data_IF_427691400603
#
_entry.id   IF_427691400603
#
_cell.length_a   1.000
_cell.length_b   1.000
_cell.length_c   1.000
_cell.angle_alpha   90.00
_cell.angle_beta   90.00
_cell.angle_gamma   90.00
#
_symmetry.space_group_name_H-M   'P 1'
#
loop_
_entity.id
_entity.type
_entity.pdbx_description
1 polymer ?
#
# COMPACT_ATOMS: atom_id res chain seq x y z
N UNK A 1 -9.33 7.57 43.59
CA UNK A 1 -8.55 6.53 42.82
C UNK A 1 -7.21 6.53 42.06
N UNK A 2 -6.19 6.35 41.57
CA UNK A 2 -5.52 6.66 40.62
C UNK A 2 -5.39 5.29 39.92
N UNK A 3 -5.32 5.06 38.63
CA UNK A 3 -4.21 4.07 38.15
C UNK A 3 -2.65 3.76 38.37
N UNK A 4 -2.31 2.79 39.06
CA UNK A 4 -0.56 2.87 38.56
C UNK A 4 -0.15 3.01 37.24
N UNK A 5 1.27 2.38 37.20
CA UNK A 5 1.97 2.67 36.28
C UNK A 5 1.21 2.09 34.56
N UNK A 6 1.39 2.13 33.42
CA UNK A 6 1.16 1.60 32.47
C UNK A 6 1.35 -0.14 32.24
N UNK A 7 1.12 -1.10 31.71
CA UNK A 7 0.53 -1.52 31.68
C UNK A 7 1.66 -2.77 30.37
N UNK A 8 2.54 -3.40 30.32
CA UNK A 8 3.33 -3.71 29.65
C UNK A 8 2.18 -4.33 28.07
N UNK A 9 2.49 -4.14 26.57
CA UNK A 9 0.98 -4.38 25.60
C UNK A 9 2.23 -5.19 24.17
N UNK A 10 1.53 -6.23 24.29
CA UNK A 10 2.77 -6.93 23.12
C UNK A 10 3.27 -6.14 22.08
N UNK A 11 4.28 -6.07 21.62
CA UNK A 11 4.59 -5.00 20.76
C UNK A 11 4.02 -3.75 20.21
N UNK A 12 3.73 -2.67 21.59
CA UNK A 12 3.44 -1.76 21.01
C UNK A 12 3.90 -0.87 22.60
N UNK A 13 4.19 0.02 22.08
CA UNK A 13 4.69 1.35 23.20
C UNK A 13 4.27 2.35 23.79
N UNK A 14 3.79 3.11 24.56
CA UNK A 14 3.31 4.20 24.66
C UNK A 14 3.42 5.40 23.94
N UNK A 15 2.15 6.49 23.16
CA UNK A 15 2.81 7.75 22.15
C UNK A 15 2.76 8.42 23.59
N UNK A 16 4.04 9.64 23.38
CA UNK A 16 3.82 10.52 23.82
C UNK A 16 4.93 10.19 25.61
N UNK A 17 5.28 10.94 26.62
CA UNK A 17 6.52 11.30 27.58
C UNK A 17 5.32 10.50 28.89
N UNK A 18 4.24 9.20 28.33
CA UNK A 18 3.55 8.89 29.65
C UNK A 18 4.41 7.69 29.88
N UNK A 19 5.17 7.00 29.65
CA UNK A 19 6.03 6.21 29.82
C UNK A 19 6.60 6.03 31.15
N UNK A 20 7.10 7.26 32.18
CA UNK A 20 7.60 7.31 33.11
C UNK A 20 6.77 7.76 34.21
N UNK A 21 5.75 8.39 33.75
CA UNK A 21 4.62 8.08 34.66
C UNK A 21 4.47 6.94 35.94
N UNK A 22 3.95 7.48 36.78
CA UNK A 22 3.70 6.67 38.07
C UNK A 22 2.54 6.34 38.54
N UNK A 23 1.33 7.38 38.55
CA UNK A 23 -0.18 7.86 38.74
C UNK A 23 -0.76 8.62 37.40
N UNK A 24 -2.20 7.94 37.36
CA UNK A 24 -2.84 8.57 36.31
C UNK A 24 -4.51 8.59 37.09
N UNK A 25 -4.73 9.83 36.78
CA UNK A 25 -6.31 10.10 37.74
C UNK A 25 -7.26 9.31 36.57
N UNK A 26 -8.32 8.69 37.26
CA UNK A 26 -9.31 7.60 36.95
C UNK A 26 -10.05 8.63 35.55
N UNK A 27 -10.38 8.18 34.63
CA UNK A 27 -10.75 8.70 33.54
C UNK A 27 -9.70 8.96 32.26
N UNK A 28 -8.49 9.26 33.06
CA UNK A 28 -7.21 9.09 31.98
C UNK A 28 -7.12 7.89 30.78
N UNK A 29 -6.71 8.25 29.80
CA UNK A 29 -7.03 7.75 28.17
C UNK A 29 -5.61 7.58 28.10
N UNK A 30 -4.72 6.70 27.84
CA UNK A 30 -3.25 6.54 27.41
C UNK A 30 -3.55 5.57 25.87
N UNK A 31 -2.78 6.62 24.69
CA UNK A 31 -2.67 5.63 23.42
C UNK A 31 -1.63 4.89 23.49
N UNK A 32 -1.26 3.99 22.74
CA UNK A 32 -0.11 2.50 22.62
C UNK A 32 -0.01 3.16 20.74
N UNK A 33 1.14 3.06 20.37
CA UNK A 33 2.00 2.86 19.18
C UNK A 33 2.56 1.49 18.97
N UNK A 34 2.44 0.75 17.67
CA UNK A 34 3.14 -0.62 17.73
C UNK A 34 4.79 0.08 17.37
N UNK A 35 5.22 -1.12 17.73
CA UNK A 35 7.14 -0.66 17.88
C UNK A 35 7.67 -1.43 16.34
N UNK A 36 8.71 -0.39 15.83
CA UNK A 36 9.11 -0.77 14.43
C UNK A 36 9.25 -2.57 14.30
N UNK A 37 8.83 -2.72 13.56
CA UNK A 37 8.31 -3.63 11.99
C UNK A 37 6.90 -4.00 12.94
N UNK A 38 6.30 -3.60 13.50
CA UNK A 38 4.80 -3.87 13.94
C UNK A 38 3.79 -2.80 12.93
N UNK A 39 2.69 -3.08 12.53
CA UNK A 39 2.25 -2.23 12.27
C UNK A 39 0.48 -2.58 12.99
N UNK A 40 -0.31 -1.01 12.94
CA UNK A 40 -1.91 -1.35 13.70
C UNK A 40 -2.96 -2.11 12.86
N UNK A 41 -3.40 -3.41 13.21
CA UNK A 41 -4.71 -3.90 12.86
C UNK A 41 -5.52 -3.35 12.85
N UNK A 42 -5.98 -3.25 11.67
CA UNK A 42 -7.44 -1.92 11.57
C UNK A 42 -8.49 -2.31 12.44
N UNK A 43 -9.50 -1.38 12.77
CA UNK A 43 -10.80 -1.84 13.46
C UNK A 43 -10.23 -1.88 14.98
N UNK A 44 -8.69 -2.42 15.47
CA UNK A 44 -8.67 -2.76 16.75
C UNK A 44 -8.27 -1.57 17.76
N UNK A 45 -8.66 -1.35 18.96
CA UNK A 45 -8.38 -0.33 19.61
C UNK A 45 -6.98 -0.41 20.03
N UNK A 46 -6.62 0.91 20.52
CA UNK A 46 -5.02 0.87 20.98
C UNK A 46 -4.46 1.98 21.66
N UNK A 47 -5.94 2.31 22.95
CA UNK A 47 -5.97 3.21 23.37
C UNK A 47 -6.63 2.59 25.06
N UNK A 48 -6.10 2.69 26.39
CA UNK A 48 -6.51 2.41 27.70
C UNK A 48 -6.97 3.34 28.07
N UNK A 49 -8.39 3.05 29.38
CA UNK A 49 -8.56 3.59 29.97
C UNK A 49 -8.70 3.68 31.65
N UNK A 50 -8.07 4.91 32.33
CA UNK A 50 -8.27 3.85 33.92
C UNK A 50 -9.70 4.28 34.12
N UNK A 51 -10.12 3.28 34.75
CA UNK A 51 -11.17 2.86 35.33
C UNK A 51 -11.70 3.47 36.76
N UNK A 52 -12.81 3.72 37.66
CA UNK A 52 -12.99 4.06 38.59
C UNK A 52 -12.98 2.74 39.84
N UNK A 53 -12.45 2.03 39.64
CA UNK A 53 -12.38 0.95 40.09
C UNK A 53 -10.37 0.94 40.58
N UNK A 54 -9.57 1.83 39.62
CA UNK A 54 -8.23 2.08 39.57
C UNK A 54 -7.64 0.89 38.55
N UNK A 55 -8.06 0.53 37.84
CA UNK A 55 -7.60 -0.48 37.15
C UNK A 55 -7.29 -0.03 35.56
N UNK A 56 -6.47 -0.56 34.89
CA UNK A 56 -6.74 -0.23 33.67
C UNK A 56 -7.83 -1.02 32.70
N UNK A 57 -8.27 -0.29 31.85
CA UNK A 57 -9.17 -1.22 30.77
C UNK A 57 -8.18 -2.42 30.11
N UNK A 58 -8.44 -3.46 29.47
CA UNK A 58 -7.90 -4.00 28.74
C UNK A 58 -7.76 -3.71 26.98
N UNK A 59 -6.55 -4.24 26.20
CA UNK A 59 -6.72 -4.32 25.26
C UNK A 59 -6.62 -5.54 24.53
N UNK A 60 -7.07 -5.75 23.78
CA UNK A 60 -6.48 -7.14 22.47
C UNK A 60 -5.75 -6.42 21.83
N UNK A 61 -4.96 -7.53 21.09
CA UNK A 61 -3.42 -7.96 20.61
C UNK A 61 -4.32 -6.99 19.10
N UNK A 62 -3.59 -5.99 19.10
CA UNK A 62 -3.87 -4.57 17.92
C UNK A 62 -2.28 -4.12 17.04
N UNK A 63 -1.25 -5.06 17.11
CA UNK A 63 0.11 -4.79 16.71
C UNK A 63 0.43 -6.53 16.32
N UNK A 64 0.28 -6.31 14.39
CA UNK A 64 0.89 -7.40 13.88
C UNK A 64 1.98 -7.07 13.16
N UNK A 65 2.58 -8.10 12.55
CA UNK A 65 3.49 -7.63 11.33
C UNK A 65 2.85 -8.10 10.43
N UNK A 66 3.22 -7.11 9.53
CA UNK A 66 2.44 -6.77 7.85
C UNK A 66 3.52 -6.47 6.60
N UNK A 67 3.17 -7.11 5.75
CA UNK A 67 4.10 -6.51 4.25
C UNK A 67 3.85 -5.16 4.36
N UNK A 68 5.57 -4.34 3.94
CA UNK A 68 5.44 -2.67 3.50
C UNK A 68 4.00 -2.39 2.58
N UNK A 69 4.17 -1.47 2.92
CA UNK A 69 3.07 -0.60 1.36
C UNK A 69 3.51 -0.85 0.04
N UNK A 70 2.75 -2.15 -0.52
CA UNK A 70 3.26 -2.25 -1.78
C UNK A 70 3.75 -0.86 -2.94
N UNK A 71 4.52 -1.62 -3.31
CA UNK A 71 5.12 -0.61 -4.50
C UNK A 71 4.53 -0.11 -5.73
N UNK A 72 4.43 1.01 -6.24
CA UNK A 72 3.79 0.83 -7.40
C UNK A 72 4.92 0.92 -8.97
N UNK A 73 4.73 0.00 -10.01
CA UNK A 73 5.19 -0.22 -10.65
C UNK A 73 5.25 0.83 -11.78
N UNK A 74 6.15 0.41 -13.01
CA UNK A 74 6.23 1.60 -13.92
C UNK A 74 4.88 1.71 -14.94
N UNK A 75 4.39 0.84 -15.12
CA UNK A 75 3.00 -0.32 -16.22
C UNK A 75 1.60 -0.20 -15.34
N UNK A 76 1.91 -0.07 -13.53
CA UNK A 76 0.74 0.04 -13.06
C UNK A 76 0.59 0.90 -11.50
N UNK A 77 -0.37 1.12 -11.42
CA UNK A 77 -0.64 1.47 -10.17
C UNK A 77 -1.70 0.40 -9.04
N UNK A 78 -1.45 0.69 -7.55
CA UNK A 78 -1.82 -0.17 -6.76
C UNK A 78 -3.79 0.73 -6.86
N UNK A 79 -4.86 -0.56 -6.46
CA UNK A 79 -6.00 -0.43 -6.78
C UNK A 79 -6.24 0.99 -5.16
N UNK A 80 -7.56 1.88 -5.99
CA UNK A 80 -7.65 2.91 -5.06
C UNK A 80 -7.99 2.11 -3.28
N UNK A 81 -8.99 0.94 -3.59
CA UNK A 81 -9.22 0.44 -2.56
C UNK A 81 -7.95 -0.70 -1.17
N UNK A 82 -7.43 -0.99 -2.57
CA UNK A 82 -6.05 -1.21 -1.62
C UNK A 82 -4.80 -0.59 -1.11
N UNK A 83 -4.97 0.64 -1.57
CA UNK A 83 -3.97 2.24 -1.77
C UNK A 83 -4.61 2.21 0.02
N UNK A 84 -6.04 2.56 0.41
CA UNK A 84 -6.66 2.97 1.68
C UNK A 84 -5.92 1.79 2.39
N UNK A 85 -6.16 0.63 2.48
CA UNK A 85 -5.26 0.15 3.55
C UNK A 85 -3.91 0.52 4.26
N UNK A 86 -3.34 0.01 5.69
CA UNK A 86 -2.34 0.29 5.83
C UNK A 86 -1.48 -0.81 6.90
N UNK A 87 -2.49 -1.98 6.80
CA UNK A 87 -2.48 -3.45 7.14
C UNK A 87 -2.41 -4.30 6.21
N UNK A 88 -1.39 -5.21 5.93
CA UNK A 88 -1.33 -6.08 4.84
C UNK A 88 -0.95 -7.15 5.38
N UNK A 89 -1.58 -8.16 5.81
CA UNK A 89 -1.32 -9.31 6.74
C UNK A 89 -0.57 -10.82 5.43
N UNK A 90 0.18 -11.45 5.96
CA UNK A 90 0.68 -12.63 5.21
C UNK A 90 -0.55 -13.19 4.56
N UNK A 91 -0.36 -13.41 3.02
CA UNK A 91 -1.38 -14.26 1.83
C UNK A 91 -2.43 -13.18 1.42
N UNK A 92 -2.47 -11.97 2.09
CA UNK A 92 -2.95 -10.61 1.35
C UNK A 92 -2.95 -10.51 0.35
N UNK A 93 -3.35 -10.61 -1.08
CA UNK A 93 -3.22 -9.67 -1.99
C UNK A 93 -3.83 -9.10 -2.53
N UNK A 94 -3.29 -8.15 -3.43
CA UNK A 94 -3.83 -6.20 -3.66
C UNK A 94 -3.57 -6.70 -4.84
N UNK A 95 -4.38 -5.62 -5.60
CA UNK A 95 -4.58 -5.60 -6.97
C UNK A 95 -3.89 -4.48 -7.91
N UNK A 96 -3.46 -3.98 -8.81
CA UNK A 96 -3.01 -2.88 -9.55
C UNK A 96 -4.21 -2.71 -10.47
N UNK A 97 -3.89 -1.16 -11.09
CA UNK A 97 -4.43 -0.88 -12.20
C UNK A 97 -3.45 -0.50 -12.92
N UNK A 98 -3.96 -0.78 -14.42
CA UNK A 98 -2.84 -0.27 -15.71
C UNK A 98 -3.31 1.21 -15.48
N UNK A 99 -1.96 1.88 -15.56
CA UNK A 99 -1.75 3.30 -15.69
C UNK A 99 -2.01 4.12 -17.13
N UNK A 100 -2.36 5.14 -16.85
CA UNK A 100 -2.25 6.03 -18.60
C UNK A 100 -1.32 5.57 -19.27
N UNK A 101 -1.92 5.75 -20.47
CA UNK A 101 -0.98 4.95 -21.37
C UNK A 101 -0.77 3.48 -21.72
N UNK A 102 -1.23 2.50 -20.62
CA UNK A 102 -1.28 0.89 -20.40
C UNK A 102 -2.63 0.37 -20.63
N UNK A 103 -2.80 -0.74 -20.97
CA UNK A 103 -3.89 -1.25 -21.33
C UNK A 103 -3.77 -3.18 -20.73
N UNK A 104 -4.56 -3.47 -19.93
CA UNK A 104 -4.27 -4.81 -19.57
C UNK A 104 -5.05 -5.59 -21.05
N UNK A 105 -3.73 -6.56 -21.59
CA UNK A 105 -4.13 -7.18 -22.57
C UNK A 105 -4.45 -8.76 -22.21
N UNK A 106 -4.84 -8.71 -21.04
CA UNK A 106 -5.42 -10.18 -20.07
C UNK A 106 -6.64 -10.33 -19.58
N UNK A 107 -7.44 -11.14 -19.29
CA UNK A 107 -8.87 -11.05 -18.22
C UNK A 107 -8.24 -11.02 -16.65
N UNK A 108 -7.36 -11.45 -16.52
CA UNK A 108 -7.01 -11.28 -15.22
C UNK A 108 -6.01 -9.54 -15.07
N UNK A 109 -6.14 -9.28 -13.21
CA UNK A 109 -5.94 -7.89 -13.21
C UNK A 109 -4.16 -8.19 -12.80
N UNK A 110 -3.40 -7.43 -12.78
CA UNK A 110 -1.96 -7.75 -12.33
C UNK A 110 -2.13 -7.44 -10.51
N UNK A 111 -1.69 -8.68 -9.99
CA UNK A 111 -1.92 -8.77 -8.54
C UNK A 111 -0.20 -9.44 -8.00
N UNK A 112 -0.24 -8.74 -6.91
CA UNK A 112 0.59 -9.43 -5.85
C UNK A 112 0.45 -9.68 -4.64
N UNK A 113 0.66 -10.57 -3.91
CA UNK A 113 0.30 -11.11 -2.65
C UNK A 113 2.23 -10.92 -1.80
N UNK A 114 0.98 -10.63 -0.42
CA UNK A 114 2.23 -10.74 0.45
C UNK A 114 2.98 -11.89 1.25
N UNK A 115 3.88 -12.42 1.46
CA UNK A 115 4.81 -13.79 1.52
C UNK A 115 4.68 -13.56 3.10
N UNK A 116 5.26 -14.89 3.11
CA UNK A 116 5.63 -15.21 4.99
C UNK A 116 6.77 -14.74 5.45
N UNK A 117 7.46 -13.97 4.50
CA UNK A 117 8.61 -13.46 4.77
C UNK A 117 8.84 -12.04 5.16
N UNK A 118 7.04 -11.43 4.93
CA UNK A 118 7.01 -10.41 4.85
C UNK A 118 7.42 -9.16 3.41
N UNK A 119 7.69 -9.90 2.40
CA UNK A 119 7.49 -9.43 0.76
C UNK A 119 6.57 -9.41 -0.20
N UNK A 120 6.94 -8.82 -0.89
CA UNK A 120 5.68 -9.47 -2.01
C UNK A 120 6.12 -9.96 -3.12
N UNK A 121 5.30 -10.66 -3.81
CA UNK A 121 5.60 -11.42 -5.01
C UNK A 121 5.57 -10.59 -5.90
N UNK A 122 6.62 -10.16 -7.33
CA UNK A 122 6.42 -9.66 -8.50
C UNK A 122 5.01 -9.34 -8.85
N UNK A 123 4.98 -8.14 -9.53
CA UNK A 123 3.78 -7.76 -10.16
C UNK A 123 3.84 -8.62 -11.60
N UNK A 124 3.05 -8.96 -12.16
CA UNK A 124 3.27 -9.83 -13.45
C UNK A 124 2.69 -8.22 -14.27
N UNK A 125 3.91 -8.51 -15.66
CA UNK A 125 3.61 -7.04 -16.82
C UNK A 125 2.33 -7.28 -17.84
N UNK A 126 0.87 -7.43 -16.90
CA UNK A 126 0.34 -7.65 -17.64
C UNK A 126 -0.51 -6.20 -18.47
N UNK A 127 -0.08 -5.21 -18.05
CA UNK A 127 -0.39 -3.64 -18.72
C UNK A 127 0.87 -3.93 -19.88
N UNK A 128 0.45 -3.80 -20.75
CA UNK A 128 1.16 -3.16 -22.13
C UNK A 128 0.53 -1.41 -22.66
N UNK A 129 1.76 -1.26 -23.07
CA UNK A 129 1.81 0.49 -23.72
C UNK A 129 0.52 0.51 -24.35
N UNK A 130 -0.14 1.37 -24.78
CA UNK A 130 -1.64 1.31 -25.57
C UNK A 130 -1.00 1.53 -27.24
N UNK A 131 -1.78 0.67 -28.01
CA UNK A 131 -1.15 1.35 -29.60
C UNK A 131 -2.08 2.87 -29.68
N UNK A 132 -0.89 3.02 -30.34
CA UNK A 132 -1.34 4.73 -31.40
C UNK A 132 -2.44 4.44 -32.65
N UNK A 133 -2.15 3.31 -33.34
CA UNK A 133 -2.63 2.88 -34.41
C UNK A 133 -1.44 3.02 -35.16
N UNK A 134 -1.78 2.16 -36.46
CA UNK A 134 -0.76 2.85 -37.64
C UNK A 134 -0.71 3.72 -38.39
N UNK A 135 0.16 4.85 -38.61
CA UNK A 135 -0.33 6.09 -39.28
C UNK A 135 -0.29 5.69 -40.70
N UNK A 136 -1.57 6.81 -41.38
CA UNK A 136 -1.47 6.93 -42.95
C UNK A 136 -0.42 6.66 -43.54
N UNK A 137 -0.02 6.51 -44.57
CA UNK A 137 0.97 7.05 -45.48
C UNK A 137 0.55 8.45 -46.17
N UNK A 138 1.27 9.74 -46.00
CA UNK A 138 0.82 10.96 -46.58
C UNK A 138 1.45 10.45 -48.40
N UNK A 139 0.63 11.56 -49.22
CA UNK A 139 0.74 11.76 -50.13
C UNK A 139 2.01 11.92 -50.85
N UNK A 140 2.49 11.03 -51.73
CA UNK A 140 4.24 11.17 -52.12
C UNK A 140 4.91 10.92 -51.54
N UNK A 141 4.48 10.28 -49.78
CA UNK A 141 5.71 9.95 -48.81
C UNK A 141 5.27 8.36 -48.33
N UNK A 142 6.44 7.73 -47.18
CA UNK A 142 5.72 6.67 -46.60
C UNK A 142 6.46 7.11 -45.49
N UNK A 143 5.41 6.16 -44.31
CA UNK A 143 5.86 6.77 -43.06
C UNK A 143 6.60 4.98 -42.40
N UNK A 144 7.70 5.87 -41.98
CA UNK A 144 8.50 4.23 -41.24
C UNK A 144 8.67 4.18 -39.64
N UNK A 145 7.88 3.29 -39.29
CA UNK A 145 7.83 2.84 -37.90
C UNK A 145 8.69 2.05 -37.49
N UNK A 146 9.26 1.99 -36.30
CA UNK A 146 9.84 0.94 -35.40
C UNK A 146 8.63 -0.14 -34.67
N UNK A 147 7.97 0.33 -34.35
CA UNK A 147 6.87 0.37 -33.61
C UNK A 147 5.12 1.34 -33.52
N UNK A 148 4.08 1.14 -33.38
CA UNK A 148 3.28 1.71 -33.25
C UNK A 148 3.05 2.19 -31.49
N UNK A 149 3.19 1.74 -30.21
CA UNK A 149 3.06 1.62 -29.61
C UNK A 149 3.38 2.95 -28.39
N UNK A 150 2.77 3.65 -27.33
CA UNK A 150 2.84 5.03 -26.80
C UNK A 150 4.51 5.25 -26.69
N UNK A 151 4.44 6.32 -27.00
CA UNK A 151 5.85 7.12 -26.43
C UNK A 151 7.12 6.72 -27.99
N UNK A 152 6.77 5.99 -28.94
CA UNK A 152 7.27 5.31 -29.99
C UNK A 152 7.51 6.70 -31.29
N UNK A 153 8.36 7.02 -32.23
CA UNK A 153 8.57 7.80 -32.89
C UNK A 153 8.20 7.39 -34.20
N UNK A 154 7.57 8.52 -35.16
CA UNK A 154 7.03 7.53 -36.49
C UNK A 154 8.29 8.59 -37.61
N UNK A 155 9.21 8.20 -38.43
CA UNK A 155 9.79 8.66 -39.28
C UNK A 155 8.85 8.91 -40.63
N UNK A 156 9.03 10.46 -41.52
CA UNK A 156 8.53 9.91 -42.17
C UNK A 156 9.64 10.79 -43.39
N UNK A 157 9.16 9.85 -44.72
CA UNK A 157 10.47 10.15 -45.91
C UNK A 157 9.29 10.42 -47.11
N UNK A 158 9.68 11.38 -47.30
CA UNK A 158 8.87 11.84 -49.31
C UNK A 158 9.61 10.97 -50.26
N UNK A 159 9.22 10.39 -51.23
CA UNK A 159 9.00 10.04 -52.55
C UNK A 159 10.05 11.36 -53.32
N UNK A 160 11.17 10.53 -53.95
CA UNK A 160 12.08 11.29 -55.12
C UNK A 160 10.93 12.07 -56.03
N UNK A 161 12.01 13.41 -55.96
CA UNK A 161 10.85 14.09 -57.75
C UNK A 161 11.39 15.22 -57.66
#
# INVERSE_FOLDING_TARGET
GDCGPLPNISHAEPRGDTKHQQSFSVGSTVTFGCVPGYTKIPFLPATIQCLPNSRWSSLPEFCGRSCPRPSTVKFAALSPEDKMQNFYAVNTTVRYICREGFENTTAQPPTSTCLDNLTWTEVPELCQKKSCGIPANPEHGKVILKDHLLGETARVVCDHG
#
